data_IF_429058996328
#
_entry.id   IF_429058996328
#
_cell.length_a   1.000
_cell.length_b   1.000
_cell.length_c   1.000
_cell.angle_alpha   90.00
_cell.angle_beta   90.00
_cell.angle_gamma   90.00
#
_symmetry.space_group_name_H-M   'P 1'
#
loop_
_entity.id
_entity.type
_entity.pdbx_description
1 polymer ?
#
# COMPACT_ATOMS: atom_id res chain seq x y z
N UNK A 1 30.23 -16.12 -1.99
CA UNK A 1 30.04 -17.13 -1.21
C UNK A 1 28.69 -16.36 -0.25
N UNK A 2 27.57 -16.23 -1.24
CA UNK A 2 26.50 -15.62 -0.02
C UNK A 2 25.59 -16.71 0.69
N UNK A 3 26.35 -16.52 1.76
CA UNK A 3 25.54 -17.41 2.55
C UNK A 3 23.99 -17.21 2.37
N UNK A 4 23.20 -18.65 2.34
CA UNK A 4 21.51 -19.04 1.89
C UNK A 4 21.52 -17.81 3.76
N UNK A 5 20.66 -16.73 3.40
CA UNK A 5 19.92 -15.81 4.64
C UNK A 5 18.73 -16.48 4.88
N UNK A 6 18.98 -17.24 5.74
CA UNK A 6 17.97 -18.26 6.22
C UNK A 6 16.35 -17.33 6.33
N UNK A 7 15.67 -17.90 6.00
CA UNK A 7 14.33 -16.66 5.51
C UNK A 7 13.27 -16.15 7.12
N UNK A 8 13.60 -15.06 7.22
CA UNK A 8 13.05 -14.33 8.12
C UNK A 8 11.65 -14.97 8.36
N UNK A 9 10.97 -15.71 9.45
CA UNK A 9 9.84 -16.11 9.45
C UNK A 9 9.06 -15.24 10.89
N UNK A 10 8.18 -14.30 10.14
CA UNK A 10 7.35 -13.45 10.73
C UNK A 10 5.71 -14.27 11.30
N UNK A 11 5.35 -13.86 12.57
CA UNK A 11 4.01 -13.95 12.58
C UNK A 11 2.94 -13.25 12.63
N UNK A 12 1.70 -13.73 12.31
CA UNK A 12 0.62 -12.61 11.73
C UNK A 12 0.78 -11.03 12.75
N UNK A 13 1.37 -10.89 13.39
CA UNK A 13 1.66 -10.36 14.59
C UNK A 13 2.32 -8.99 14.28
N UNK A 14 3.34 -9.67 13.80
CA UNK A 14 4.48 -8.50 13.13
C UNK A 14 4.02 -8.61 11.07
N UNK A 15 3.33 -9.33 10.88
CA UNK A 15 3.28 -8.80 9.72
C UNK A 15 2.18 -8.06 9.59
N UNK A 16 1.03 -7.83 10.83
CA UNK A 16 0.63 -7.12 11.40
C UNK A 16 0.85 -5.42 10.89
N UNK A 17 1.54 -5.58 12.39
CA UNK A 17 2.45 -4.26 12.36
C UNK A 17 3.22 -3.33 11.27
N UNK A 18 3.64 -4.64 10.47
CA UNK A 18 4.64 -3.79 9.70
C UNK A 18 3.53 -3.49 8.30
N UNK A 19 2.50 -3.94 8.27
CA UNK A 19 1.77 -3.59 6.58
C UNK A 19 0.62 -2.77 7.62
N UNK A 20 0.51 -2.23 8.55
CA UNK A 20 -0.43 -1.65 9.32
C UNK A 20 -1.86 -2.26 9.60
N UNK A 21 -1.88 -3.54 9.34
CA UNK A 21 -2.92 -4.05 9.51
C UNK A 21 -3.43 -5.06 11.46
N UNK A 22 -4.08 -5.32 11.39
CA UNK A 22 -4.42 -6.39 12.49
C UNK A 22 -4.58 -7.91 12.04
N UNK A 23 -3.32 -8.85 13.06
CA UNK A 23 -3.52 -9.72 13.03
C UNK A 23 -4.85 -10.90 12.63
N UNK A 24 -5.92 -10.22 12.99
CA UNK A 24 -7.14 -11.06 12.26
C UNK A 24 -7.67 -10.64 10.98
N UNK A 25 -6.57 -9.70 10.62
CA UNK A 25 -6.88 -8.84 8.85
C UNK A 25 -5.65 -10.09 7.98
N UNK A 26 -4.34 -10.36 8.45
CA UNK A 26 -3.74 -11.21 8.16
C UNK A 26 -4.22 -12.91 7.95
N UNK A 27 -4.85 -13.12 9.27
CA UNK A 27 -5.22 -14.32 9.47
C UNK A 27 -6.68 -14.93 8.35
N UNK A 28 -7.02 -13.64 8.16
CA UNK A 28 -7.98 -13.31 7.44
C UNK A 28 -7.45 -13.71 5.18
N UNK A 29 -6.23 -13.19 5.28
CA UNK A 29 -5.97 -13.34 3.86
C UNK A 29 -5.24 -14.79 3.68
N UNK A 30 -5.00 -15.17 4.84
CA UNK A 30 -4.36 -16.54 4.74
C UNK A 30 -5.41 -17.63 4.74
N UNK A 31 -7.08 -17.37 5.59
CA UNK A 31 -7.82 -17.95 5.09
C UNK A 31 -8.70 -18.13 4.06
N UNK A 32 -8.48 -16.90 3.03
CA UNK A 32 -9.06 -17.05 1.68
C UNK A 32 -7.57 -17.19 0.80
N UNK A 33 -6.62 -17.54 1.00
CA UNK A 33 -5.54 -17.72 -0.06
C UNK A 33 -5.86 -18.63 -1.55
N UNK A 34 -6.48 -19.39 -1.53
CA UNK A 34 -7.24 -19.69 -2.53
C UNK A 34 -7.37 -19.38 -3.80
N UNK A 35 -7.85 -17.62 -3.19
CA UNK A 35 -8.92 -17.21 -3.68
C UNK A 35 -7.75 -15.47 -4.32
N UNK A 36 -6.60 -15.43 -3.58
CA UNK A 36 -6.08 -14.70 -3.20
C UNK A 36 -4.76 -14.30 -3.48
N UNK A 37 -3.93 -15.43 -3.30
CA UNK A 37 -2.89 -16.49 -3.47
C UNK A 37 -2.02 -15.85 -2.20
N UNK A 38 -2.34 -15.82 -1.14
CA UNK A 38 -1.26 -15.34 0.10
C UNK A 38 -0.33 -16.38 -0.02
N UNK A 39 0.82 -15.74 0.66
CA UNK A 39 1.66 -17.04 0.78
C UNK A 39 1.11 -18.25 1.71
N UNK A 40 1.84 -19.29 1.64
CA UNK A 40 1.93 -20.47 2.19
C UNK A 40 2.64 -20.38 3.58
N UNK A 41 2.10 -21.21 4.74
CA UNK A 41 2.44 -20.79 6.37
C UNK A 41 4.11 -21.90 6.09
N UNK A 42 5.45 -20.99 6.36
CA UNK A 42 6.87 -21.29 6.14
C UNK A 42 6.92 -22.39 7.57
N UNK A 43 6.16 -22.10 8.09
CA UNK A 43 6.48 -23.06 9.90
C UNK A 43 5.28 -22.82 10.83
N UNK A 44 5.55 -23.62 12.21
CA UNK A 44 4.57 -22.77 13.16
C UNK A 44 5.19 -22.56 14.43
N UNK A 45 5.18 -21.90 14.95
CA UNK A 45 6.20 -21.62 16.56
C UNK A 45 4.88 -21.93 17.55
N UNK A 46 5.39 -22.99 18.27
CA UNK A 46 3.95 -23.62 19.13
C UNK A 46 2.50 -23.62 18.59
N UNK A 47 1.91 -22.36 18.46
CA UNK A 47 0.38 -22.00 17.82
C UNK A 47 0.42 -21.53 16.98
N UNK A 48 1.48 -20.35 16.87
CA UNK A 48 1.22 -19.27 15.72
C UNK A 48 2.17 -19.72 14.54
N UNK A 49 1.15 -19.22 13.75
CA UNK A 49 1.78 -19.66 12.02
C UNK A 49 2.67 -18.87 11.45
N UNK A 50 3.66 -19.14 10.91
CA UNK A 50 4.64 -18.14 10.78
C UNK A 50 5.11 -18.42 9.55
N UNK A 51 4.87 -16.88 8.38
CA UNK A 51 5.27 -17.08 7.35
C UNK A 51 6.82 -16.68 7.07
N UNK A 52 7.17 -16.55 5.47
CA UNK A 52 8.56 -16.40 5.16
C UNK A 52 8.30 -14.22 4.64
N UNK A 53 8.82 -13.75 5.61
CA UNK A 53 8.82 -12.14 5.54
C UNK A 53 8.98 -11.68 4.16
N UNK A 54 9.65 -12.05 3.57
CA UNK A 54 9.94 -12.03 2.34
C UNK A 54 9.17 -11.80 0.87
N UNK A 55 8.58 -13.23 1.33
CA UNK A 55 7.23 -13.61 0.61
C UNK A 55 5.86 -12.56 0.89
N UNK A 56 5.49 -12.84 1.82
CA UNK A 56 4.56 -11.66 2.61
C UNK A 56 4.35 -10.35 2.19
N UNK A 57 6.01 -9.88 2.34
CA UNK A 57 6.30 -8.34 2.06
C UNK A 57 6.02 -8.07 0.58
N UNK A 58 6.79 -8.96 -0.28
CA UNK A 58 6.88 -9.15 -1.62
C UNK A 58 4.48 -9.18 -2.34
N UNK A 59 4.21 -9.89 -1.45
CA UNK A 59 3.25 -10.20 -2.21
C UNK A 59 1.97 -8.93 -1.85
N UNK A 60 2.22 -8.15 -0.98
CA UNK A 60 1.48 -6.71 -0.11
C UNK A 60 2.17 -6.15 -1.64
N UNK A 61 3.24 -6.16 -2.06
CA UNK A 61 3.87 -5.06 -3.10
C UNK A 61 3.13 -5.09 -4.38
N UNK A 62 3.03 -6.08 -4.48
CA UNK A 62 2.49 -6.88 -5.94
C UNK A 62 1.08 -6.99 -5.94
N UNK A 63 0.47 -7.09 -4.86
CA UNK A 63 -0.97 -6.27 -4.96
C UNK A 63 -1.58 -5.43 -4.86
N UNK A 64 -0.85 -4.42 -4.04
CA UNK A 64 -0.61 -3.20 -4.24
C UNK A 64 -0.25 -2.68 -5.84
N UNK A 65 -0.12 -2.91 -6.47
CA UNK A 65 0.69 -2.65 -8.31
C UNK A 65 -0.37 -3.18 -8.61
N UNK A 66 -1.20 -4.60 -8.38
CA UNK A 66 -2.03 -5.35 -9.62
C UNK A 66 -3.25 -4.43 -9.30
N UNK A 67 -4.00 -4.04 -8.18
CA UNK A 67 -4.80 -2.91 -7.87
C UNK A 67 -4.81 -1.70 -8.71
N UNK A 68 -3.39 -1.06 -8.96
CA UNK A 68 -3.57 0.23 -9.95
C UNK A 68 -3.54 0.09 -11.39
N UNK A 69 -2.93 -1.26 -11.55
CA UNK A 69 -2.78 -1.92 -13.07
C UNK A 69 -4.22 -2.12 -13.98
N UNK A 70 -5.52 -2.61 -12.87
CA UNK A 70 -6.32 -2.64 -13.29
C UNK A 70 -7.46 -1.58 -13.48
N UNK A 71 -6.69 -0.62 -13.05
CA UNK A 71 -7.78 1.08 -13.62
C UNK A 71 -7.24 1.72 -14.69
N UNK A 72 -7.55 1.04 -15.52
CA UNK A 72 -7.37 2.21 -17.35
C UNK A 72 -7.42 3.65 -16.70
N UNK A 73 -6.93 4.71 -15.95
CA UNK A 73 -7.23 5.96 -15.85
C UNK A 73 -7.92 6.77 -16.68
N UNK A 74 -8.55 7.47 -16.49
CA UNK A 74 -8.99 8.46 -18.15
C UNK A 74 -8.29 9.18 -18.23
N UNK A 75 -8.30 9.14 -19.70
CA UNK A 75 -7.29 10.00 -20.74
C UNK A 75 -6.82 11.79 -20.00
N UNK A 76 -5.95 11.84 -19.61
CA UNK A 76 -5.74 13.13 -19.13
C UNK A 76 -4.39 14.06 -19.03
N UNK A 77 -4.64 15.01 -19.64
CA UNK A 77 -2.98 15.85 -19.86
C UNK A 77 -2.20 15.53 -19.05
N UNK A 78 -0.80 14.97 -19.78
CA UNK A 78 0.11 15.10 -17.99
C UNK A 78 0.69 15.87 -17.55
N UNK A 79 0.25 17.33 -18.47
CA UNK A 79 0.31 18.58 -17.21
C UNK A 79 -0.76 19.00 -16.17
N UNK A 80 -2.18 17.94 -16.19
CA UNK A 80 -2.93 18.65 -15.33
C UNK A 80 -2.60 18.06 -13.81
N UNK A 81 -2.43 18.92 -12.83
CA UNK A 81 -2.60 18.59 -11.80
C UNK A 81 -3.39 17.95 -10.73
N UNK A 82 -3.08 16.55 -10.15
CA UNK A 82 -4.45 15.95 -9.53
C UNK A 82 -4.01 16.20 -7.99
N UNK A 83 -5.48 16.87 -7.60
CA UNK A 83 -5.17 17.20 -6.05
C UNK A 83 -5.99 15.27 -5.89
N UNK A 84 -5.80 15.09 -3.90
CA UNK A 84 -6.02 13.82 -3.65
C UNK A 84 -7.12 12.93 -4.08
N UNK A 85 -8.32 13.68 -4.39
CA UNK A 85 -9.55 12.94 -4.89
C UNK A 85 -9.89 13.22 -6.24
N UNK A 86 -9.05 13.98 -7.26
CA UNK A 86 -8.58 13.37 -8.72
C UNK A 86 -7.86 12.19 -8.46
N UNK A 87 -6.60 12.23 -8.12
CA UNK A 87 -5.94 11.03 -7.71
C UNK A 87 -6.17 9.69 -8.02
N UNK A 88 -7.19 9.70 -6.65
CA UNK A 88 -8.01 9.03 -6.02
C UNK A 88 -8.81 8.52 -6.91
N UNK A 89 -9.42 9.30 -7.95
CA UNK A 89 -9.87 8.18 -9.23
C UNK A 89 -9.74 7.75 -10.16
N UNK A 90 -8.66 9.10 -10.26
CA UNK A 90 -7.47 8.33 -11.15
C UNK A 90 -6.54 7.65 -11.23
N UNK A 91 -6.28 7.02 -10.29
CA UNK A 91 -5.77 5.56 -9.59
C UNK A 91 -6.73 4.18 -9.03
N UNK A 92 -8.20 4.65 -9.24
CA UNK A 92 -9.34 3.36 -9.20
C UNK A 92 -9.48 3.59 -7.59
N UNK A 93 -8.99 4.35 -6.45
CA UNK A 93 -8.92 4.33 -5.38
C UNK A 93 -10.84 4.37 -4.77
N UNK A 94 -11.22 3.84 -3.69
CA UNK A 94 -12.47 3.98 -3.34
C UNK A 94 -12.60 5.45 -2.93
N UNK A 95 -11.63 6.01 -2.40
CA UNK A 95 -11.55 7.58 -1.36
C UNK A 95 -10.09 8.14 -1.35
N UNK A 96 -9.99 9.53 -1.54
CA UNK A 96 -8.74 10.14 -1.09
C UNK A 96 -8.23 9.56 0.21
N UNK A 97 -8.75 9.07 1.41
CA UNK A 97 -7.99 8.74 2.59
C UNK A 97 -7.24 7.68 2.15
N UNK A 98 -7.02 6.93 1.12
CA UNK A 98 -6.55 5.38 -0.01
C UNK A 98 -4.77 6.43 0.18
N UNK A 99 -4.95 7.87 -0.67
CA UNK A 99 -3.87 8.68 -1.62
C UNK A 99 -3.12 9.26 -0.11
N UNK A 100 -3.91 9.33 0.92
CA UNK A 100 -3.36 9.79 1.91
C UNK A 100 -2.34 9.05 3.12
N UNK A 101 -3.05 8.03 3.14
CA UNK A 101 -2.24 7.06 3.99
C UNK A 101 -1.58 6.38 3.14
N UNK A 102 -1.39 5.88 1.84
CA UNK A 102 -0.27 5.77 1.28
C UNK A 102 0.96 6.78 1.15
N UNK A 103 0.31 8.08 0.61
CA UNK A 103 1.57 9.19 0.73
C UNK A 103 2.15 8.99 2.45
N UNK A 104 1.74 9.52 3.47
CA UNK A 104 2.17 8.83 4.20
C UNK A 104 2.80 7.72 5.32
N UNK A 105 2.50 6.86 5.03
CA UNK A 105 3.02 5.71 5.83
C UNK A 105 3.81 5.09 4.69
N UNK A 106 3.52 5.10 3.27
CA UNK A 106 4.56 4.36 2.00
C UNK A 106 5.44 5.36 1.16
N UNK A 107 6.09 5.89 2.01
CA UNK A 107 7.13 6.76 1.47
C UNK A 107 8.26 5.96 0.39
N UNK A 108 8.05 6.49 -0.91
CA UNK A 108 8.39 6.20 -2.52
C UNK A 108 7.44 5.47 -2.83
N UNK A 109 6.02 5.08 -2.48
CA UNK A 109 5.35 4.45 -3.50
C UNK A 109 4.59 5.56 -4.08
N UNK A 110 4.14 6.45 -3.72
CA UNK A 110 3.72 7.77 -4.10
C UNK A 110 5.20 8.71 -4.59
N UNK A 111 4.71 9.45 -5.92
CA UNK A 111 6.13 10.08 -6.26
C UNK A 111 5.72 11.69 -5.22
N UNK A 112 6.57 12.58 -4.45
CA UNK A 112 6.57 13.70 -3.71
C UNK A 112 5.60 14.58 -4.80
N UNK A 113 4.76 15.49 -4.00
CA UNK A 113 3.81 16.41 -4.81
C UNK A 113 4.26 17.60 -5.01
N UNK A 114 4.31 17.63 -6.38
CA UNK A 114 4.32 18.61 -7.52
C UNK A 114 4.15 20.56 -6.69
N UNK A 115 3.17 20.16 -5.96
CA UNK A 115 2.58 21.39 -5.68
C UNK A 115 1.60 21.46 -4.21
N UNK A 116 2.39 21.82 -3.37
CA UNK A 116 1.65 21.68 -2.19
C UNK A 116 0.91 23.74 -2.08
N UNK A 117 -0.13 23.64 -2.17
CA UNK A 117 -0.84 24.77 -1.59
C UNK A 117 -1.78 24.70 -0.79
N UNK A 118 -0.92 25.80 -0.02
CA UNK A 118 -1.58 25.84 1.77
C UNK A 118 -2.92 26.57 1.72
N UNK A 119 -4.95 26.28 2.26
CA UNK A 119 -5.69 26.40 1.66
C UNK A 119 -6.13 26.67 2.94
N UNK A 120 -7.22 27.12 3.37
CA UNK A 120 -7.84 27.55 4.93
C UNK A 120 -8.15 29.12 5.17
N UNK A 121 -8.82 29.13 6.43
CA UNK A 121 -8.96 30.13 6.93
C UNK A 121 -7.24 30.28 8.34
N UNK A 122 -6.83 31.68 8.22
CA UNK A 122 -5.29 31.42 9.29
C UNK A 122 -5.91 30.62 10.68
N UNK A 123 -6.99 30.24 11.22
CA UNK A 123 -7.58 29.16 12.59
C UNK A 123 -7.69 28.06 12.19
N UNK A 124 -7.49 27.16 11.00
CA UNK A 124 -7.60 25.94 10.20
C UNK A 124 -6.89 25.93 8.90
N UNK A 125 -5.68 25.69 9.11
CA UNK A 125 -4.97 25.70 7.39
C UNK A 125 -5.15 24.67 7.44
N UNK A 126 -5.13 23.97 6.32
CA UNK A 126 -4.86 22.62 5.59
C UNK A 126 -3.87 22.76 4.33
N UNK A 127 -3.70 21.81 3.81
CA UNK A 127 -2.50 21.43 2.68
C UNK A 127 -3.12 20.93 1.71
N UNK A 128 -3.25 20.92 0.29
CA UNK A 128 -3.67 20.37 -0.48
C UNK A 128 -2.40 20.74 -1.32
N UNK A 129 -2.61 18.79 -1.53
CA UNK A 129 -1.08 18.04 -2.21
C UNK A 129 -1.98 17.69 -3.55
N UNK A 130 -1.01 18.29 -4.54
CA UNK A 130 -1.05 18.49 -6.11
C UNK A 130 -0.20 17.34 -6.56
N UNK A 131 -0.27 16.73 -7.48
CA UNK A 131 0.53 15.99 -8.55
C UNK A 131 0.37 15.85 -10.22
N UNK A 132 1.25 16.00 -10.77
CA UNK A 132 0.89 16.14 -12.03
C UNK A 132 0.63 14.38 -12.41
N UNK A 133 0.66 14.02 -13.69
CA UNK A 133 0.29 12.65 -14.57
C UNK A 133 1.11 13.01 -15.49
N UNK A 134 2.26 11.96 -15.10
CA UNK A 134 3.07 11.18 -15.49
C UNK A 134 3.33 10.10 -15.98
N UNK A 135 3.11 9.90 -17.01
CA UNK A 135 2.52 8.44 -17.44
C UNK A 135 3.22 8.03 -17.65
#
# INVERSE_FOLDING_TARGET
>A
MTSPRKPRLADAAEIAAEQGLTSARVTRLYTTRDENGFPEIAGMRRRARLWDHAEVTKWFAERSLARLGDHTPPARDPEDLLNGVAASKFLGYKNINQVNNYVRDHPGYFPDPDVVEEMGTPERPYRKLLWRVQT
#
